data_IF_139060867772
#
_entry.id   IF_139060867772
#
_cell.length_a   1.000
_cell.length_b   1.000
_cell.length_c   1.000
_cell.angle_alpha   90.00
_cell.angle_beta   90.00
_cell.angle_gamma   90.00
#
_symmetry.space_group_name_H-M   'P 1'
#
loop_
_entity.id
_entity.type
_entity.pdbx_description
1 polymer ?
#
# COMPACT_ATOMS: atom_id res chain seq x y z
N UNK A 1 76.54 -15.94 -4.67
CA UNK A 1 75.18 -15.70 -5.30
C UNK A 1 74.18 -16.26 -4.18
N UNK A 2 73.23 -14.94 -3.94
CA UNK A 2 72.94 -14.91 -2.97
C UNK A 2 71.95 -13.33 -2.90
N UNK A 3 71.30 -13.34 -4.19
CA UNK A 3 70.02 -12.28 -3.97
C UNK A 3 68.89 -12.83 -4.87
N UNK A 4 67.82 -13.40 -4.21
CA UNK A 4 66.42 -13.85 -5.15
C UNK A 4 65.60 -14.37 -3.96
N UNK A 5 65.86 -14.51 -2.43
CA UNK A 5 65.24 -14.79 -1.47
C UNK A 5 64.26 -13.70 -0.79
N UNK A 6 64.62 -12.90 -1.31
CA UNK A 6 63.70 -11.53 -0.67
C UNK A 6 62.42 -11.02 -0.89
N UNK A 7 62.68 -11.22 -2.89
CA UNK A 7 61.72 -10.76 -3.56
C UNK A 7 60.32 -11.81 -3.64
N UNK A 8 60.47 -13.10 -3.05
CA UNK A 8 59.67 -14.05 -3.64
C UNK A 8 58.46 -13.92 -1.88
N UNK A 9 59.15 -13.14 -0.87
CA UNK A 9 58.68 -13.39 0.53
C UNK A 9 57.50 -12.22 0.35
N UNK A 10 58.02 -11.07 -0.55
CA UNK A 10 57.06 -9.94 -0.74
C UNK A 10 56.28 -10.06 -1.23
N UNK A 11 56.09 -10.79 -2.44
CA UNK A 11 54.95 -11.19 -3.72
C UNK A 11 54.28 -12.57 -2.51
N UNK A 12 54.45 -12.77 -1.76
CA UNK A 12 53.53 -14.09 -1.11
C UNK A 12 52.99 -13.05 -0.10
N UNK A 13 53.12 -12.12 0.62
CA UNK A 13 52.46 -11.62 1.63
C UNK A 13 51.89 -10.07 0.66
N UNK A 14 51.91 -9.92 -0.23
CA UNK A 14 50.50 -8.97 -0.74
C UNK A 14 49.87 -10.05 -2.10
N UNK A 15 50.29 -11.27 -2.22
CA UNK A 15 49.38 -12.32 -2.82
C UNK A 15 48.16 -12.81 -2.20
N UNK A 16 48.70 -13.04 -0.74
CA UNK A 16 47.93 -13.46 0.67
C UNK A 16 46.87 -12.37 0.85
N UNK A 17 47.37 -11.12 0.69
CA UNK A 17 46.52 -10.00 0.94
C UNK A 17 45.13 -9.53 0.00
N UNK A 18 45.78 -9.77 -1.57
CA UNK A 18 44.94 -9.58 -2.33
C UNK A 18 43.84 -10.82 -2.68
N UNK A 19 44.10 -11.93 -2.09
CA UNK A 19 43.57 -13.22 -1.87
C UNK A 19 42.42 -13.32 -1.17
N UNK A 20 42.63 -12.67 0.51
CA UNK A 20 41.61 -12.57 1.20
C UNK A 20 40.68 -11.41 0.86
N UNK A 21 41.41 -10.18 0.85
CA UNK A 21 40.36 -9.31 0.06
C UNK A 21 39.26 -9.76 -0.91
N UNK A 22 39.47 -10.80 -1.76
CA UNK A 22 39.01 -11.67 -2.45
C UNK A 22 37.73 -11.97 -1.99
N UNK A 23 38.21 -13.32 -1.42
CA UNK A 23 37.10 -14.25 -0.87
C UNK A 23 36.02 -13.23 0.69
N UNK A 24 36.66 -12.59 0.92
CA UNK A 24 35.79 -11.29 1.90
C UNK A 24 34.81 -10.78 1.30
N UNK A 25 35.07 -9.98 0.10
CA UNK A 25 34.10 -9.39 -0.79
C UNK A 25 33.64 -9.95 -1.34
N UNK A 26 33.57 -11.36 -1.94
CA UNK A 26 32.79 -12.35 -2.01
C UNK A 26 31.77 -12.75 -1.20
N UNK A 27 32.04 -13.18 -0.10
CA UNK A 27 30.95 -13.84 0.96
C UNK A 27 29.94 -12.34 1.36
N UNK A 28 30.48 -11.22 2.00
CA UNK A 28 29.48 -10.33 1.54
C UNK A 28 28.91 -9.56 0.80
N UNK A 29 29.29 -9.89 -0.94
CA UNK A 29 28.52 -9.49 -1.92
C UNK A 29 27.31 -10.40 -1.51
N UNK A 30 26.93 -11.96 -1.58
CA UNK A 30 26.23 -12.80 -1.68
C UNK A 30 25.40 -12.63 -0.49
N UNK A 31 25.47 -12.13 1.14
CA UNK A 31 24.65 -11.57 1.88
C UNK A 31 23.72 -10.83 1.80
N UNK A 32 24.77 -9.39 1.17
CA UNK A 32 24.28 -8.76 0.92
C UNK A 32 22.99 -8.87 -0.67
N UNK A 33 23.22 -9.17 -1.25
CA UNK A 33 22.65 -9.87 -2.79
C UNK A 33 21.45 -10.72 -1.68
N UNK A 34 21.15 -11.29 -1.16
CA UNK A 34 20.43 -11.84 -0.25
C UNK A 34 19.55 -11.45 0.04
N UNK A 35 19.57 -9.99 1.21
CA UNK A 35 18.66 -9.39 1.25
C UNK A 35 18.19 -8.06 0.53
N UNK A 36 19.08 -7.69 -0.55
CA UNK A 36 18.33 -6.96 -1.69
C UNK A 36 17.33 -7.96 -2.71
N UNK A 37 17.75 -9.10 -3.00
CA UNK A 37 16.64 -10.08 -3.48
C UNK A 37 15.57 -9.79 -3.14
N UNK A 38 15.56 -10.51 -1.46
CA UNK A 38 14.15 -10.31 -1.06
C UNK A 38 13.15 -9.41 -0.89
N UNK A 39 14.20 -7.92 -0.88
CA UNK A 39 13.32 -6.41 -0.74
C UNK A 39 12.98 -6.67 -1.75
N UNK A 40 13.82 -6.49 -3.15
CA UNK A 40 13.05 -6.58 -4.36
C UNK A 40 11.58 -7.24 -4.53
N UNK A 41 11.72 -8.39 -4.08
CA UNK A 41 10.72 -9.33 -4.00
C UNK A 41 10.15 -8.76 -3.86
N UNK A 42 9.82 -8.05 -2.35
CA UNK A 42 8.24 -7.82 -1.87
C UNK A 42 8.13 -6.26 -2.60
N UNK A 43 9.04 -5.02 -2.86
CA UNK A 43 8.59 -3.77 -4.31
C UNK A 43 8.09 -4.52 -4.80
N UNK A 44 8.44 -5.70 -5.90
CA UNK A 44 7.51 -6.19 -7.06
C UNK A 44 6.19 -6.55 -6.53
N UNK A 45 6.24 -7.37 -5.64
CA UNK A 45 4.80 -7.75 -4.94
C UNK A 45 3.92 -6.59 -4.89
N UNK A 46 4.43 -5.36 -3.48
CA UNK A 46 3.54 -4.60 -3.92
C UNK A 46 3.52 -3.78 -4.85
N UNK A 47 4.05 -3.74 -6.02
CA UNK A 47 4.05 -3.22 -7.42
C UNK A 47 2.95 -3.43 -8.13
N UNK A 48 2.49 -4.88 -8.26
CA UNK A 48 1.80 -6.18 -8.78
C UNK A 48 0.73 -5.64 -7.95
N UNK A 49 0.46 -5.44 -6.51
CA UNK A 49 -1.04 -5.17 -5.61
C UNK A 49 -1.38 -4.01 -6.10
N UNK A 50 -0.41 -2.79 -6.07
CA UNK A 50 -0.79 -1.33 -6.33
C UNK A 50 -1.43 -1.44 -7.80
N UNK A 51 -0.80 -1.88 -8.80
CA UNK A 51 -1.59 -2.34 -9.98
C UNK A 51 -2.70 -2.83 -9.95
N UNK A 52 -2.79 -4.08 -9.41
CA UNK A 52 -3.95 -4.75 -8.95
C UNK A 52 -5.43 -3.65 -8.67
N UNK A 53 -5.01 -3.15 -7.45
CA UNK A 53 -6.07 -2.39 -6.52
C UNK A 53 -6.38 -1.00 -7.82
N UNK A 54 -5.21 -0.31 -8.60
CA UNK A 54 -5.64 0.60 -9.30
C UNK A 54 -6.53 0.30 -10.65
N UNK A 55 -6.39 -0.76 -10.81
CA UNK A 55 -7.49 -1.07 -11.51
C UNK A 55 -8.84 -1.72 -11.42
N UNK A 56 -8.74 -2.39 -10.57
CA UNK A 56 -10.05 -2.12 -9.73
C UNK A 56 -10.75 -1.05 -9.40
N UNK A 57 -9.49 0.39 -8.80
CA UNK A 57 -10.65 1.10 -8.76
C UNK A 57 -11.08 1.81 -9.62
N UNK A 58 -10.22 1.83 -10.93
CA UNK A 58 -10.59 2.31 -12.12
C UNK A 58 -11.87 1.40 -12.71
N UNK A 59 -11.79 0.25 -12.25
CA UNK A 59 -13.19 -0.64 -13.17
C UNK A 59 -14.45 -0.01 -12.02
N UNK A 60 -14.12 0.18 -10.79
CA UNK A 60 -15.72 0.16 -10.14
C UNK A 60 -15.87 2.02 -10.18
N UNK A 61 -14.97 2.72 -10.62
CA UNK A 61 -15.04 4.18 -10.75
C UNK A 61 -15.72 4.30 -12.10
N UNK A 62 -15.83 3.63 -13.07
CA UNK A 62 -15.96 3.73 -14.76
C UNK A 62 -18.16 2.77 -14.30
N UNK A 63 -18.14 1.97 -13.17
CA UNK A 63 -19.34 0.99 -13.15
C UNK A 63 -20.18 2.41 -12.08
N UNK A 64 -19.27 2.81 -11.56
CA UNK A 64 -20.37 3.78 -10.34
C UNK A 64 -20.97 5.03 -11.18
N UNK A 65 -20.11 5.48 -11.64
CA UNK A 65 -20.68 6.72 -12.81
C UNK A 65 -22.00 6.20 -13.79
N UNK A 66 -21.43 4.73 -14.50
CA UNK A 66 -23.10 4.32 -15.39
C UNK A 66 -23.65 4.12 -14.66
N UNK A 67 -24.18 3.84 -13.23
CA UNK A 67 -24.88 3.64 -12.15
C UNK A 67 -25.80 4.84 -11.51
N UNK A 68 -24.97 5.79 -11.27
CA UNK A 68 -25.44 7.49 -11.17
C UNK A 68 -26.28 7.91 -12.50
N UNK A 69 -25.40 8.08 -13.58
CA UNK A 69 -26.30 8.02 -14.73
C UNK A 69 -27.59 7.54 -14.61
N UNK A 70 -27.73 6.15 -14.36
CA UNK A 70 -29.01 5.31 -14.14
C UNK A 70 -29.98 5.72 -13.56
N UNK A 71 -29.23 5.98 -12.09
CA UNK A 71 -30.02 6.67 -11.15
C UNK A 71 -30.74 7.43 -11.29
N UNK A 72 -29.83 8.69 -11.86
CA UNK A 72 -30.53 9.88 -12.34
C UNK A 72 -31.51 9.96 -13.16
N UNK A 73 -31.46 9.05 -14.03
CA UNK A 73 -32.49 8.65 -15.07
C UNK A 73 -33.49 8.94 -14.86
N UNK A 74 -33.79 7.47 -14.10
CA UNK A 74 -34.94 6.91 -13.03
C UNK A 74 -35.40 7.63 -11.99
N UNK A 75 -34.80 8.27 -11.36
CA UNK A 75 -35.28 9.66 -10.27
C UNK A 75 -36.08 10.76 -11.27
N UNK A 76 -35.98 10.90 -12.61
CA UNK A 76 -36.32 11.65 -13.61
C UNK A 76 -37.83 11.04 -14.18
N UNK A 77 -37.62 10.29 -14.41
CA UNK A 77 -38.96 9.23 -14.16
C UNK A 77 -40.19 9.30 -13.69
N UNK A 78 -39.20 8.88 -12.25
CA UNK A 78 -40.44 9.16 -10.78
C UNK A 78 -40.61 9.82 -10.91
N UNK A 79 -40.27 11.16 -10.65
CA UNK A 79 -40.41 12.42 -10.55
C UNK A 79 -41.73 12.74 -12.09
N UNK A 80 -40.94 12.14 -13.14
CA UNK A 80 -42.75 12.58 -13.78
C UNK A 80 -43.67 11.95 -13.55
N UNK A 81 -43.55 10.79 -13.16
CA UNK A 81 -44.63 9.68 -12.80
C UNK A 81 -45.67 10.08 -11.89
N UNK A 82 -44.90 10.96 -10.78
CA UNK A 82 -45.81 11.07 -9.62
C UNK A 82 -46.31 12.91 -10.23
N UNK A 83 -45.89 13.78 -11.23
CA UNK A 83 -46.73 14.69 -11.30
C UNK A 83 -48.15 14.29 -12.19
N UNK A 84 -47.73 12.94 -13.14
CA UNK A 84 -48.75 12.44 -13.92
C UNK A 84 -49.93 11.96 -12.56
N UNK A 85 -49.58 11.72 -11.77
CA UNK A 85 -50.74 11.35 -10.77
C UNK A 85 -51.14 12.02 -10.23
N UNK A 86 -50.45 13.33 -9.89
CA UNK A 86 -50.99 14.19 -9.10
C UNK A 86 -52.11 15.10 -10.10
N UNK A 87 -51.64 15.74 -11.33
CA UNK A 87 -52.46 15.97 -11.97
C UNK A 87 -54.14 14.95 -12.29
N UNK A 88 -53.91 13.40 -12.40
CA UNK A 88 -54.79 12.79 -12.19
C UNK A 88 -55.85 12.39 -11.00
N UNK A 89 -55.16 12.80 -10.12
CA UNK A 89 -55.69 13.18 -8.80
C UNK A 89 -56.55 13.91 -8.52
N UNK A 90 -55.96 15.22 -9.11
CA UNK A 90 -56.98 16.51 -8.78
C UNK A 90 -58.47 16.57 -9.95
N UNK A 91 -57.89 15.97 -11.26
CA UNK A 91 -59.05 15.16 -12.17
C UNK A 91 -60.05 14.65 -11.43
N UNK A 92 -59.73 13.67 -10.55
CA UNK A 92 -60.52 12.62 -10.17
C UNK A 92 -61.49 13.51 -9.13
N UNK A 93 -60.81 14.26 -8.22
CA UNK A 93 -61.40 14.83 -6.98
C UNK A 93 -62.14 16.01 -7.60
N UNK A 94 -62.07 16.40 -8.59
CA UNK A 94 -62.88 17.69 -9.37
C UNK A 94 -64.28 17.15 -9.94
N UNK A 95 -64.35 15.45 -10.25
CA UNK A 95 -65.30 14.53 -10.95
C UNK A 95 -65.68 13.77 -9.50
N UNK A 96 -65.63 13.61 -8.55
CA UNK A 96 -65.67 13.22 -7.33
C UNK A 96 -67.06 14.07 -6.65
N UNK A 97 -66.81 15.41 -6.60
CA UNK A 97 -67.48 16.64 -6.76
C UNK A 97 -68.75 17.02 -7.52
N UNK A 98 -68.44 16.64 -9.02
CA UNK A 98 -69.51 16.45 -10.21
C UNK A 98 -70.61 15.46 -9.85
N UNK A 99 -70.04 14.16 -9.25
CA UNK A 99 -70.92 13.18 -9.07
C UNK A 99 -71.45 13.30 -7.54
N UNK A 100 -70.68 13.78 -6.81
CA UNK A 100 -72.31 14.13 -5.41
C UNK A 100 -73.31 15.09 -5.92
N UNK A 101 -72.81 16.12 -6.56
CA UNK A 101 -73.73 16.96 -6.75
C UNK A 101 -74.68 16.72 -7.32
N UNK A 102 -74.80 15.38 -8.24
CA UNK A 102 -75.36 14.74 -9.49
C UNK A 102 -76.95 13.97 -8.15
N UNK A 103 -75.67 13.23 -7.32
CA UNK A 103 -76.24 12.30 -6.19
C UNK A 103 -77.60 12.96 -5.16
N UNK A 104 -77.04 14.54 -5.30
CA UNK A 104 -77.90 15.22 -4.23
C UNK A 104 -78.92 15.84 -4.65
N UNK A 105 -79.32 16.17 -5.47
CA UNK A 105 -80.00 16.56 -7.04
C UNK A 105 -80.76 15.17 -7.40
N UNK A 106 -80.66 13.90 -7.12
CA UNK A 106 -81.33 12.61 -7.80
C UNK A 106 -81.06 12.30 -8.96
N UNK A 107 -80.23 11.13 -9.37
CA UNK A 107 -79.88 11.32 -10.89
C UNK A 107 -81.48 11.25 -11.80
N UNK A 108 -82.57 10.59 -11.93
CA UNK A 108 -83.46 10.72 -11.97
C UNK A 108 -84.06 12.19 -12.56
N UNK A 109 -84.10 13.09 -11.57
CA UNK A 109 -84.26 14.16 -11.67
C UNK A 109 -83.52 15.53 -12.64
N UNK A 110 -82.61 15.00 -13.17
CA UNK A 110 -81.74 15.43 -13.98
C UNK A 110 -82.08 14.89 -15.38
N UNK A 111 -82.76 13.66 -15.38
CA UNK A 111 -83.06 13.34 -17.04
C UNK A 111 -84.39 13.81 -17.11
N UNK A 112 -85.06 13.31 -16.16
CA UNK A 112 -86.39 14.14 -16.37
C UNK A 112 -86.53 15.62 -16.07
N UNK A 113 -85.67 16.60 -16.39
CA UNK A 113 -85.77 17.67 -16.43
C UNK A 113 -85.75 18.59 -18.21
N UNK A 114 -85.96 17.86 -19.07
CA UNK A 114 -85.63 17.64 -20.08
C UNK A 114 -87.17 17.73 -20.76
N UNK A 115 -87.01 19.17 -21.20
CA UNK A 115 -88.87 19.90 -22.36
C UNK A 115 -89.13 18.55 -23.48
N UNK A 116 -88.15 17.63 -23.96
CA UNK A 116 -88.11 16.72 -25.03
C UNK A 116 -87.23 15.29 -25.23
N UNK A 117 -88.35 14.59 -25.35
CA UNK A 117 -87.25 12.92 -25.86
C UNK A 117 -86.26 13.04 -26.01
N UNK A 118 -86.10 13.97 -26.98
CA UNK A 118 -84.57 13.96 -28.52
C UNK A 118 -83.28 14.43 -27.15
N UNK A 119 -83.77 15.38 -26.59
CA UNK A 119 -82.82 15.66 -25.21
C UNK A 119 -82.47 14.76 -24.27
N UNK A 120 -83.40 14.28 -23.76
CA UNK A 120 -83.48 13.26 -22.86
C UNK A 120 -82.12 11.62 -23.46
N UNK A 121 -82.65 11.59 -24.99
CA UNK A 121 -81.24 10.36 -25.33
C UNK A 121 -80.34 10.92 -25.53
N UNK A 122 -80.22 12.25 -25.89
CA UNK A 122 -78.87 12.81 -26.15
C UNK A 122 -77.71 13.15 -25.23
N UNK A 123 -78.41 13.44 -23.80
CA UNK A 123 -78.07 13.50 -22.22
C UNK A 123 -77.60 12.10 -21.59
N UNK A 124 -78.32 10.98 -22.07
CA UNK A 124 -78.22 9.49 -21.73
C UNK A 124 -76.97 9.22 -22.90
N UNK A 125 -76.56 9.31 -23.83
CA UNK A 125 -75.79 8.80 -24.51
C UNK A 125 -74.66 10.19 -24.27
N UNK A 126 -74.14 11.01 -23.83
CA UNK A 126 -73.16 11.95 -23.56
C UNK A 126 -72.83 11.39 -22.14
N UNK A 127 -73.70 11.18 -21.05
CA UNK A 127 -73.68 10.33 -19.66
C UNK A 127 -72.93 9.15 -20.09
N UNK A 128 -73.59 7.95 -20.73
CA UNK A 128 -72.22 6.75 -21.07
C UNK A 128 -71.65 7.03 -21.54
N UNK A 129 -70.85 7.76 -22.39
CA UNK A 129 -69.55 8.41 -23.29
C UNK A 129 -68.74 8.29 -21.94
N UNK A 130 -69.34 9.04 -21.23
CA UNK A 130 -68.43 9.94 -19.79
C UNK A 130 -67.92 9.06 -19.12
N UNK A 131 -68.95 8.12 -18.73
CA UNK A 131 -68.73 6.80 -17.68
C UNK A 131 -67.95 5.89 -18.41
N UNK A 132 -68.06 5.70 -20.08
CA UNK A 132 -66.57 4.79 -20.35
C UNK A 132 -65.31 5.73 -20.38
N UNK A 133 -65.06 6.85 -20.40
CA UNK A 133 -64.33 8.07 -20.62
C UNK A 133 -63.36 7.66 -19.04
N UNK A 134 -64.38 8.27 -17.93
CA UNK A 134 -63.69 7.69 -16.28
C UNK A 134 -63.24 6.51 -16.32
N UNK A 135 -63.59 5.66 -16.83
CA UNK A 135 -63.71 4.17 -16.70
C UNK A 135 -62.07 3.81 -17.12
N UNK A 136 -61.98 4.55 -18.36
CA UNK A 136 -60.67 4.26 -18.96
C UNK A 136 -59.31 5.03 -18.41
N UNK A 137 -60.13 6.01 -17.58
CA UNK A 137 -58.54 7.03 -16.83
C UNK A 137 -58.40 6.47 -15.23
N UNK A 138 -59.13 5.37 -15.07
CA UNK A 138 -59.43 5.07 -13.76
C UNK A 138 -57.95 3.52 -14.03
N UNK A 139 -58.78 2.83 -15.22
CA UNK A 139 -58.17 2.01 -15.70
C UNK A 139 -56.14 2.20 -16.02
N UNK A 140 -55.80 3.47 -16.45
CA UNK A 140 -54.67 4.80 -17.26
C UNK A 140 -53.98 4.92 -15.69
N UNK A 141 -54.71 5.28 -14.33
CA UNK A 141 -54.31 5.63 -13.13
C UNK A 141 -53.77 4.61 -12.56
N UNK A 142 -54.60 3.11 -12.71
CA UNK A 142 -54.12 2.44 -12.01
C UNK A 142 -52.89 1.67 -12.44
N UNK A 143 -52.79 2.02 -13.60
CA UNK A 143 -51.34 1.69 -14.27
C UNK A 143 -50.22 2.26 -13.95
N UNK A 144 -50.58 4.10 -13.90
CA UNK A 144 -49.58 4.56 -13.42
C UNK A 144 -49.26 4.56 -12.14
N UNK A 145 -50.17 4.29 -11.34
CA UNK A 145 -49.41 4.22 -9.83
C UNK A 145 -48.67 2.46 -9.53
N UNK A 146 -49.26 1.54 -10.27
CA UNK A 146 -48.28 0.27 -10.05
C UNK A 146 -47.22 0.69 -11.04
N UNK A 147 -47.33 1.06 -12.47
CA UNK A 147 -45.36 2.11 -12.76
C UNK A 147 -44.79 2.55 -11.68
N UNK A 148 -45.19 3.31 -10.92
CA UNK A 148 -44.27 4.53 -9.83
C UNK A 148 -44.16 3.76 -8.91
N UNK A 149 -44.62 2.49 -8.72
CA UNK A 149 -43.93 1.39 -7.36
C UNK A 149 -43.16 0.80 -7.81
N UNK A 150 -43.16 0.27 -9.22
CA UNK A 150 -42.18 -0.59 -9.25
C UNK A 150 -41.07 0.24 -9.92
N UNK A 151 -40.97 1.36 -10.53
CA UNK A 151 -39.94 2.41 -10.48
C UNK A 151 -39.41 2.86 -9.53
N UNK A 152 -39.97 2.73 -8.55
CA UNK A 152 -39.40 3.82 -7.02
C UNK A 152 -38.62 2.68 -6.46
N UNK A 153 -39.44 1.52 -6.43
CA UNK A 153 -38.42 0.07 -5.96
C UNK A 153 -37.47 -0.48 -6.76
N UNK A 154 -37.21 0.02 -7.47
CA UNK A 154 -36.23 0.04 -8.60
C UNK A 154 -35.23 0.88 -8.33
N UNK A 155 -35.74 2.37 -8.04
CA UNK A 155 -34.99 3.41 -7.79
C UNK A 155 -34.25 3.25 -6.59
N UNK A 156 -34.88 2.80 -5.52
CA UNK A 156 -34.55 2.32 -4.14
C UNK A 156 -33.11 1.84 -4.21
N UNK A 157 -33.50 0.29 -4.79
CA UNK A 157 -32.41 -0.35 -5.09
C UNK A 157 -31.16 0.13 -5.35
N UNK A 158 -31.39 0.61 -6.70
CA UNK A 158 -30.46 1.38 -7.46
C UNK A 158 -29.58 2.49 -6.91
N UNK A 159 -30.14 3.51 -5.51
CA UNK A 159 -29.67 4.46 -5.30
C UNK A 159 -28.86 3.80 -3.78
N UNK A 160 -29.47 2.61 -2.82
CA UNK A 160 -28.99 1.82 -2.24
C UNK A 160 -27.56 1.26 -2.45
N UNK A 161 -27.31 0.46 -3.81
CA UNK A 161 -26.40 0.23 -4.66
C UNK A 161 -25.08 0.58 -4.68
N UNK A 162 -25.85 1.92 -5.36
CA UNK A 162 -24.92 2.93 -5.50
C UNK A 162 -23.92 3.70 -4.51
N UNK A 163 -25.11 3.41 -3.32
CA UNK A 163 -24.32 4.09 -2.30
C UNK A 163 -23.53 3.10 -1.69
N UNK A 164 -24.00 2.06 -1.16
CA UNK A 164 -22.58 0.62 -1.23
C UNK A 164 -21.04 0.44 -2.23
N UNK A 165 -21.61 0.94 -3.19
CA UNK A 165 -20.45 1.38 -4.21
C UNK A 165 -19.49 2.22 -3.65
N UNK A 166 -19.54 3.36 -3.43
CA UNK A 166 -19.07 4.77 -2.94
C UNK A 166 -18.05 4.31 -1.79
N UNK A 167 -19.17 3.58 -0.70
CA UNK A 167 -18.38 3.46 0.56
C UNK A 167 -17.15 1.97 -0.31
N UNK A 168 -17.20 1.20 -0.83
CA UNK A 168 -16.34 0.31 -1.31
C UNK A 168 -15.19 0.93 -2.46
N UNK A 169 -15.28 1.98 -3.33
CA UNK A 169 -14.58 2.63 -3.88
C UNK A 169 -13.70 3.66 -2.41
N UNK A 170 -14.16 4.20 -1.14
CA UNK A 170 -13.49 4.98 -0.22
C UNK A 170 -12.49 4.29 0.05
N UNK A 171 -12.82 2.62 0.70
CA UNK A 171 -11.84 1.59 1.19
C UNK A 171 -10.75 1.44 0.17
N UNK A 172 -11.42 1.12 -1.27
CA UNK A 172 -10.41 0.67 -2.16
C UNK A 172 -8.74 1.69 -2.39
N UNK A 173 -9.53 3.04 -2.26
CA UNK A 173 -8.40 4.04 -2.74
C UNK A 173 -8.07 3.98 -1.12
N UNK A 174 -8.34 4.14 0.14
CA UNK A 174 -7.70 4.32 1.34
C UNK A 174 -6.31 2.92 1.33
N UNK A 175 -6.80 1.64 0.75
CA UNK A 175 -5.79 0.69 0.67
C UNK A 175 -5.14 1.09 -0.03
N UNK A 176 -5.24 1.44 -1.32
CA UNK A 176 -4.31 1.54 -2.39
C UNK A 176 -3.35 2.84 -1.83
N UNK A 177 -3.99 3.58 -1.06
CA UNK A 177 -2.65 4.77 -0.56
C UNK A 177 -2.26 4.17 0.64
N UNK A 178 -2.40 3.22 1.38
CA UNK A 178 -1.71 2.35 2.34
C UNK A 178 -0.14 1.73 1.71
N UNK A 179 -1.06 1.21 0.59
CA UNK A 179 0.03 0.73 -0.08
C UNK A 179 1.50 1.40 -0.91
N UNK A 180 0.75 2.13 -1.33
CA UNK A 180 1.46 3.42 -1.79
C UNK A 180 3.04 3.89 -0.61
N UNK A 181 2.51 4.33 0.69
CA UNK A 181 2.80 4.97 1.46
C UNK A 181 3.87 3.81 2.24
N UNK A 182 3.42 2.34 2.17
CA UNK A 182 4.42 1.27 2.55
C UNK A 182 5.35 1.31 1.36
N UNK A 183 5.08 0.65 0.30
CA UNK A 183 6.37 1.35 -1.10
C UNK A 183 7.52 2.42 -0.74
N UNK A 184 7.04 4.04 -0.25
CA UNK A 184 7.64 4.38 -0.04
C UNK A 184 8.47 4.44 1.46
N UNK A 185 7.98 3.89 2.16
CA UNK A 185 8.72 3.36 3.56
C UNK A 185 10.03 2.58 3.45
N UNK A 186 9.67 1.45 2.43
CA UNK A 186 10.55 0.57 2.32
C UNK A 186 11.47 1.26 1.37
N UNK A 187 11.22 2.15 0.10
CA UNK A 187 12.34 2.34 -0.57
C UNK A 187 13.24 3.36 0.21
N UNK A 188 12.67 4.01 1.08
CA UNK A 188 13.61 5.16 1.87
C UNK A 188 14.58 4.46 3.21
N UNK A 189 13.93 3.48 3.75
CA UNK A 189 14.69 2.15 4.24
C UNK A 189 15.74 1.74 4.02
N UNK A 190 16.26 1.39 2.59
CA UNK A 190 16.83 0.89 1.43
C UNK A 190 17.68 1.83 1.56
N UNK A 191 17.11 3.10 0.89
CA UNK A 191 17.89 4.28 0.42
C UNK A 191 19.07 4.57 1.78
N UNK A 192 18.51 4.48 3.03
CA UNK A 192 19.07 4.97 4.33
C UNK A 192 20.15 3.90 4.77
N UNK A 193 19.83 3.04 4.90
CA UNK A 193 20.68 1.75 5.01
C UNK A 193 21.84 1.92 3.93
N UNK A 194 21.85 1.62 2.67
CA UNK A 194 22.35 2.29 1.77
C UNK A 194 23.75 3.31 1.92
N UNK A 195 23.13 4.32 2.23
CA UNK A 195 24.25 5.80 2.76
C UNK A 195 24.29 5.39 3.76
N UNK A 196 24.34 4.52 4.71
CA UNK A 196 24.75 4.41 6.16
C UNK A 196 26.11 3.43 5.92
N UNK A 197 26.05 2.17 4.91
CA UNK A 197 26.95 1.30 4.69
C UNK A 197 27.87 2.05 3.94
N UNK A 198 27.77 3.10 2.91
CA UNK A 198 28.80 3.65 2.07
C UNK A 198 29.69 4.52 3.35
N UNK A 199 29.04 4.93 3.60
CA UNK A 199 29.36 6.00 4.81
C UNK A 199 30.70 5.03 6.06
N UNK A 200 30.27 4.18 6.59
CA UNK A 200 30.86 2.99 7.43
C UNK A 200 31.85 2.64 6.57
N UNK A 201 32.41 2.34 5.29
CA UNK A 201 33.07 1.89 4.51
C UNK A 201 34.17 2.78 4.60
N UNK A 202 33.77 4.41 4.40
CA UNK A 202 34.59 5.31 3.84
C UNK A 202 35.25 5.43 5.01
N UNK A 203 35.06 5.92 6.35
CA UNK A 203 35.46 5.18 7.49
C UNK A 203 36.38 4.60 8.16
N UNK A 204 35.84 3.31 7.53
CA UNK A 204 37.01 2.22 7.98
C UNK A 204 38.15 1.82 7.34
N UNK A 205 37.49 2.90 5.85
CA UNK A 205 38.95 2.93 5.28
C UNK A 205 40.08 4.49 5.52
N UNK A 206 39.60 5.25 5.92
CA UNK A 206 39.79 6.24 6.56
C UNK A 206 40.85 6.08 7.72
N UNK A 207 39.82 5.08 8.72
CA UNK A 207 40.97 4.95 10.01
C UNK A 207 41.89 3.75 9.77
N UNK A 208 42.26 2.79 8.71
CA UNK A 208 42.98 1.60 7.80
C UNK A 208 43.94 2.80 7.85
N UNK A 209 44.24 3.60 6.55
CA UNK A 209 45.31 3.71 6.30
C UNK A 209 45.62 5.23 7.36
N UNK A 210 45.31 5.93 8.26
CA UNK A 210 45.72 6.66 9.30
C UNK A 210 46.50 5.28 10.20
N UNK A 211 46.01 4.35 10.46
CA UNK A 211 46.63 3.70 11.60
C UNK A 211 47.92 3.17 10.42
N UNK A 212 47.59 2.63 9.68
CA UNK A 212 49.10 2.41 8.49
C UNK A 212 49.95 3.54 8.54
N UNK A 213 49.62 4.86 8.14
CA UNK A 213 50.16 6.19 8.05
C UNK A 213 50.83 5.96 9.55
N UNK A 214 50.82 5.86 10.89
CA UNK A 214 51.31 6.08 11.99
C UNK A 214 51.95 4.80 11.78
N UNK A 215 51.92 3.47 11.89
CA UNK A 215 52.99 2.52 11.61
C UNK A 215 53.97 3.23 11.02
N UNK A 216 54.05 3.61 9.58
CA UNK A 216 55.10 3.58 8.65
C UNK A 216 55.53 4.67 9.22
N UNK A 217 55.08 5.80 10.04
CA UNK A 217 56.21 6.47 10.28
C UNK A 217 56.64 6.38 11.52
N UNK A 218 56.53 5.36 12.43
CA UNK A 218 57.31 5.31 13.23
C UNK A 218 58.28 3.62 13.11
N UNK A 219 57.58 3.57 12.06
CA UNK A 219 59.12 1.97 11.61
C UNK A 219 60.01 2.49 10.98
N UNK A 220 60.50 3.88 10.95
CA UNK A 220 61.96 4.52 10.09
C UNK A 220 62.61 4.59 11.56
N UNK A 221 61.96 4.71 12.83
CA UNK A 221 62.69 5.29 14.01
C UNK A 221 63.25 3.29 15.10
N UNK A 222 62.98 2.38 14.25
CA UNK A 222 63.34 1.01 15.29
C UNK A 222 64.18 0.47 15.03
N UNK A 223 64.79 -0.41 15.36
CA UNK A 223 65.82 -0.87 15.12
C UNK A 223 65.30 -2.69 15.22
N UNK A 224 65.34 -3.20 14.31
CA UNK A 224 64.51 -4.82 13.64
C UNK A 224 64.84 -5.86 14.26
N UNK A 225 64.43 -6.06 15.46
CA UNK A 225 64.70 -7.74 16.09
C UNK A 225 63.35 -8.32 15.42
N UNK A 226 63.73 -10.07 14.44
CA UNK A 226 62.77 -10.51 13.85
C UNK A 226 62.12 -11.22 15.28
N UNK A 227 60.63 -11.19 15.47
CA UNK A 227 59.94 -12.08 16.04
C UNK A 227 59.67 -13.36 15.78
N UNK A 228 60.44 -14.17 15.17
CA UNK A 228 59.99 -15.09 14.39
C UNK A 228 60.78 -16.37 15.50
N UNK A 229 62.16 -16.02 15.94
CA UNK A 229 62.80 -16.36 16.97
C UNK A 229 62.79 -16.29 17.90
N UNK A 230 61.68 -15.44 18.69
CA UNK A 230 61.28 -15.64 20.08
C UNK A 230 59.66 -15.95 20.04
N UNK A 231 59.19 -17.76 19.39
CA UNK A 231 58.37 -18.47 20.06
C UNK A 231 58.24 -18.67 20.91
N UNK A 232 57.36 -18.86 21.79
CA UNK A 232 56.34 -19.55 23.31
C UNK A 232 57.40 -17.95 24.31
N UNK A 233 58.39 -17.10 23.90
CA UNK A 233 59.05 -16.01 24.91
C UNK A 233 57.85 -15.06 25.46
N UNK A 234 56.60 -14.77 24.65
CA UNK A 234 55.92 -13.67 25.55
C UNK A 234 54.84 -13.97 26.30
N UNK A 235 55.16 -12.74 27.28
CA UNK A 235 54.06 -12.66 28.51
C UNK A 235 52.56 -12.42 27.69
N UNK A 236 51.71 -12.54 28.29
CA UNK A 236 50.28 -12.37 28.21
C UNK A 236 49.85 -10.82 28.65
N UNK A 237 49.61 -9.89 28.14
CA UNK A 237 49.53 -8.85 27.81
C UNK A 237 48.47 -8.23 29.32
N UNK A 238 47.54 -9.27 29.30
CA UNK A 238 46.52 -8.94 30.34
C UNK A 238 46.05 -10.70 30.97
N UNK A 239 45.89 -10.66 32.39
CA UNK A 239 45.03 -11.79 32.68
C UNK A 239 43.80 -11.72 32.19
N UNK A 240 43.04 -13.01 31.49
CA UNK A 240 41.83 -12.65 30.56
C UNK A 240 41.56 -14.02 30.22
N UNK A 241 40.21 -14.67 29.91
CA UNK A 241 39.62 -15.61 28.81
C UNK A 241 39.82 -14.28 27.48
N UNK A 242 40.39 -14.97 26.53
CA UNK A 242 39.79 -15.26 25.13
C UNK A 242 39.14 -14.80 24.46
N UNK A 243 37.81 -13.77 24.35
CA UNK A 243 36.84 -13.77 23.26
C UNK A 243 36.88 -13.61 22.41
N UNK A 244 37.90 -13.44 21.43
CA UNK A 244 38.28 -13.15 19.95
C UNK A 244 39.44 -13.59 19.64
N UNK A 245 39.81 -14.88 18.83
CA UNK A 245 40.98 -15.22 18.13
C UNK A 245 41.58 -14.27 16.76
N UNK A 246 42.99 -14.75 17.02
CA UNK A 246 43.38 -14.29 15.77
C UNK A 246 42.74 -15.03 14.17
N UNK A 247 42.39 -14.33 13.48
CA UNK A 247 42.03 -15.10 12.41
C UNK A 247 40.53 -15.01 12.05
N UNK A 248 39.72 -15.97 11.07
CA UNK A 248 38.92 -16.36 10.98
C UNK A 248 37.71 -16.38 11.64
N UNK A 249 36.70 -15.76 12.52
CA UNK A 249 35.70 -16.26 13.45
C UNK A 249 34.47 -15.55 12.91
N UNK A 250 33.21 -16.65 12.87
CA UNK A 250 31.98 -16.15 12.71
C UNK A 250 31.09 -15.59 13.59
N UNK A 251 31.10 -14.11 13.48
CA UNK A 251 30.03 -12.73 14.30
C UNK A 251 29.20 -13.77 14.85
N UNK A 252 28.44 -13.64 16.12
CA UNK A 252 27.30 -14.14 16.72
C UNK A 252 26.05 -13.76 16.21
N UNK A 253 26.38 -12.06 16.27
CA UNK A 253 24.85 -11.64 15.67
C UNK A 253 24.43 -11.62 14.29
N UNK A 254 25.99 -11.44 13.47
CA UNK A 254 25.42 -10.93 12.20
C UNK A 254 25.42 -12.94 11.49
N UNK A 255 26.10 -13.88 11.99
CA UNK A 255 26.53 -14.97 11.26
C UNK A 255 27.18 -14.52 10.03
N UNK A 256 28.28 -13.69 10.04
CA UNK A 256 29.49 -13.46 9.40
C UNK A 256 31.23 -13.65 9.60
N UNK A 257 31.25 -14.07 8.70
CA UNK A 257 32.67 -14.94 9.16
C UNK A 257 33.82 -13.33 8.54
N UNK A 258 34.41 -12.82 10.09
CA UNK A 258 34.80 -11.84 10.06
C UNK A 258 36.62 -12.21 10.51
N UNK A 259 37.55 -11.63 10.00
CA UNK A 259 39.03 -12.01 10.15
C UNK A 259 39.04 -11.01 11.35
N UNK A 260 39.30 -11.09 12.37
CA UNK A 260 40.17 -10.50 13.20
C UNK A 260 42.05 -10.61 13.64
N UNK A 261 42.13 -9.29 13.16
CA UNK A 261 43.99 -8.87 13.36
C UNK A 261 43.93 -9.13 14.40
N UNK A 262 43.65 -9.34 15.61
CA UNK A 262 44.17 -9.22 16.59
C UNK A 262 43.26 -10.36 17.74
N UNK A 263 43.90 -10.00 18.98
CA UNK A 263 43.41 -10.72 20.17
C UNK A 263 42.26 -10.07 21.15
N UNK A 264 41.03 -10.61 20.99
CA UNK A 264 40.08 -10.03 22.19
C UNK A 264 40.43 -10.52 23.59
N UNK A 265 40.63 -9.83 24.49
CA UNK A 265 40.42 -10.32 26.01
C UNK A 265 39.49 -9.47 26.72
N UNK A 266 38.49 -10.56 27.52
CA UNK A 266 37.87 -10.17 28.48
C UNK A 266 38.56 -9.92 29.72
N UNK A 267 38.46 -8.79 30.57
CA UNK A 267 39.36 -8.65 31.51
C UNK A 267 38.55 -8.11 32.56
N UNK A 268 39.19 -7.87 33.96
CA UNK A 268 38.47 -6.95 34.86
C UNK A 268 38.42 -5.46 34.56
N UNK A 269 37.26 -4.41 34.74
CA UNK A 269 37.13 -3.41 34.57
C UNK A 269 38.82 -2.56 35.58
N UNK A 270 39.69 -2.04 35.06
CA UNK A 270 41.33 -1.21 35.57
C UNK A 270 42.32 -2.25 35.53
N UNK A 271 41.68 -3.47 35.21
CA UNK A 271 43.16 -4.31 35.10
C UNK A 271 44.23 -3.34 34.67
N UNK A 272 45.21 -3.15 34.84
CA UNK A 272 46.69 -2.97 33.90
C UNK A 272 47.10 -3.83 33.18
N UNK A 273 47.31 -3.29 31.81
CA UNK A 273 47.70 -3.94 30.42
C UNK A 273 49.44 -3.54 30.97
N UNK A 274 49.67 -4.75 30.52
CA UNK A 274 51.50 -5.29 30.55
C UNK A 274 52.18 -5.45 29.33
N UNK A 275 53.32 -5.04 29.27
CA UNK A 275 53.59 -5.26 27.49
C UNK A 275 53.82 -6.74 27.42
N UNK A 276 53.97 -7.09 26.61
CA UNK A 276 53.64 -8.59 26.19
C UNK A 276 55.60 -8.93 26.12
N UNK A 277 56.49 -7.81 25.46
CA UNK A 277 57.94 -7.92 25.58
C UNK A 277 58.61 -6.84 25.51
N UNK A 278 60.09 -6.80 26.29
CA UNK A 278 60.67 -5.56 26.21
C UNK A 278 60.89 -4.81 24.94
N UNK A 279 60.74 -3.42 24.93
CA UNK A 279 60.39 -2.25 24.31
C UNK A 279 60.07 -1.22 24.41
N UNK A 280 60.10 -0.30 23.30
CA UNK A 280 59.89 0.94 23.41
C UNK A 280 58.50 1.32 22.88
N UNK A 281 57.83 1.82 23.56
CA UNK A 281 56.20 2.16 23.26
C UNK A 281 56.36 3.21 22.06
N UNK A 282 55.71 3.12 20.65
CA UNK A 282 56.54 4.14 19.70
C UNK A 282 54.85 4.85 19.36
N UNK A 283 53.46 4.87 20.15
CA UNK A 283 52.23 5.45 20.08
C UNK A 283 51.42 4.92 21.06
#
# INVERSE_FOLDING_TARGET
>A
MRRHHTTALSLLLTLVISATAGATRVNRRTASAKLELGLLRTIEMLDFDIEKHRQRVKQVTTKLLALQKRVKRLGVRVAKLQKQIAVQREYFAGRMGSIRYIKQRGALQLFLETDSFSRYVHKKWLLRRLIEQDQQRIVAFRDLERRLASESGTYDGLAAKLAGMQLNLVEDEAKLRRLREDKVRILDSVKHNRRYYLRYQEELSRSTVRLVRELLRTRRRVERKSFHTMKRRFERPVWGAVLKRFGQQVDVRFKTLTQHNGLLFRTRMRQRVRSAYSGRVAY
#
